data_IF_669559731184
#
_entry.id   IF_669559731184
#
_cell.length_a   1.000
_cell.length_b   1.000
_cell.length_c   1.000
_cell.angle_alpha   90.00
_cell.angle_beta   90.00
_cell.angle_gamma   90.00
#
_symmetry.space_group_name_H-M   'P 1'
#
loop_
_entity.id
_entity.type
_entity.pdbx_description
1 polymer ?
#
# COMPACT_ATOMS: atom_id res chain seq x y z
N UNK A 1 1.46 -17.51 20.69
CA UNK A 1 1.52 -16.80 20.12
C UNK A 1 1.67 -16.10 19.87
N UNK A 2 1.24 -16.15 19.37
CA UNK A 2 1.71 -15.45 19.17
C UNK A 2 2.35 -14.29 18.70
N UNK A 3 2.60 -14.16 19.18
CA UNK A 3 3.16 -13.22 19.72
C UNK A 3 2.89 -12.26 18.58
N UNK A 4 1.76 -12.04 18.61
CA UNK A 4 1.56 -11.37 17.44
C UNK A 4 2.34 -9.84 18.09
N UNK A 5 2.89 -9.28 17.55
CA UNK A 5 2.96 -8.03 17.58
C UNK A 5 2.64 -6.56 16.93
N UNK A 6 1.93 -6.50 15.73
CA UNK A 6 1.09 -5.93 15.20
C UNK A 6 -0.61 -5.30 16.30
N UNK A 7 -0.34 -4.03 15.97
CA UNK A 7 -0.95 -2.78 16.70
C UNK A 7 -2.22 -3.04 15.54
N UNK A 8 -2.23 -3.55 14.38
CA UNK A 8 -3.50 -2.81 13.48
C UNK A 8 -3.38 -4.15 12.96
N UNK A 9 -4.54 -4.44 12.56
CA UNK A 9 -4.94 -5.71 11.89
C UNK A 9 -4.30 -5.74 10.26
N UNK A 10 -4.29 -6.53 9.40
CA UNK A 10 -4.19 -6.32 7.89
C UNK A 10 -5.19 -7.23 7.22
N UNK A 11 -5.62 -6.93 6.40
CA UNK A 11 -6.79 -7.08 5.39
C UNK A 11 -5.72 -7.64 4.47
N UNK A 12 -6.33 -8.80 3.12
CA UNK A 12 -6.03 -9.09 2.29
C UNK A 12 -6.50 -8.65 1.28
N UNK A 13 -6.58 -7.05 1.34
CA UNK A 13 -7.15 -6.21 0.33
C UNK A 13 -6.04 -5.95 -1.50
N UNK A 14 -6.76 -6.42 -2.12
CA UNK A 14 -5.95 -6.18 -3.82
C UNK A 14 -6.45 -5.11 -4.65
N UNK A 15 -6.16 -3.98 -4.12
CA UNK A 15 -6.55 -2.28 -4.84
C UNK A 15 -5.50 -2.14 -5.77
N UNK A 16 -5.49 -2.12 -6.98
CA UNK A 16 -4.53 -0.96 -7.93
C UNK A 16 -4.46 0.66 -7.32
N UNK A 17 -3.12 0.66 -6.95
CA UNK A 17 -2.44 1.74 -5.90
C UNK A 17 -1.74 2.58 -7.73
N UNK A 18 -2.08 3.85 -7.15
CA UNK A 18 -0.32 4.55 -8.04
C UNK A 18 0.69 5.06 -7.32
N UNK A 19 1.68 4.66 -7.47
CA UNK A 19 2.97 5.78 -6.53
C UNK A 19 3.11 6.64 -7.38
N UNK A 20 3.40 8.29 -6.62
CA UNK A 20 3.78 8.77 -7.73
C UNK A 20 4.84 9.52 -7.08
N UNK A 21 5.87 9.41 -8.51
CA UNK A 21 7.78 9.08 -8.19
C UNK A 21 7.82 10.48 -8.83
N UNK A 22 9.91 10.93 -8.58
CA UNK A 22 9.61 11.90 -9.55
C UNK A 22 9.67 11.88 -10.93
N UNK A 23 9.63 10.65 -11.35
CA UNK A 23 9.44 10.27 -13.01
C UNK A 23 7.91 10.65 -13.44
N UNK A 24 7.25 10.28 -12.44
CA UNK A 24 5.76 10.27 -12.49
C UNK A 24 5.33 9.00 -12.01
N UNK A 25 3.73 8.39 -12.51
CA UNK A 25 3.18 7.68 -11.36
C UNK A 25 3.72 6.53 -12.03
N UNK A 26 3.98 5.29 -11.18
CA UNK A 26 3.85 4.30 -11.32
C UNK A 26 2.92 3.25 -10.43
N UNK A 27 2.24 2.50 -11.71
CA UNK A 27 0.70 1.70 -11.14
C UNK A 27 1.53 0.44 -10.57
N UNK A 28 0.84 0.02 -9.60
CA UNK A 28 1.12 -1.42 -8.57
C UNK A 28 -0.26 -1.26 -7.93
N UNK A 29 0.07 -2.52 -7.09
CA UNK A 29 -1.48 -3.34 -6.52
C UNK A 29 -0.93 -3.55 -5.02
N UNK A 30 -1.91 -3.20 -4.42
CA UNK A 30 -1.59 -4.07 -2.55
C UNK A 30 -1.49 -5.26 -2.91
N UNK A 31 -1.29 -5.77 -1.57
CA UNK A 31 -1.76 -7.20 -0.93
C UNK A 31 -1.84 -6.86 0.18
N UNK A 32 -2.03 -6.52 0.55
CA UNK A 32 -2.29 -6.60 1.83
C UNK A 32 -2.65 -4.56 2.51
N UNK A 33 -3.36 -4.33 3.44
CA UNK A 33 -3.34 -3.21 3.66
C UNK A 33 -3.91 -2.88 5.36
N UNK A 34 -3.20 -2.01 6.01
CA UNK A 34 -3.98 -2.02 7.65
C UNK A 34 -3.79 -0.19 7.63
N UNK A 35 -4.28 -0.06 8.77
CA UNK A 35 -4.50 1.68 8.88
C UNK A 35 -3.23 1.60 9.19
N UNK A 36 -1.97 1.45 9.35
CA UNK A 36 -0.80 1.85 9.42
C UNK A 36 0.13 1.63 8.22
N UNK A 37 0.05 0.90 7.37
CA UNK A 37 0.18 0.93 6.15
C UNK A 37 -0.05 -0.30 5.17
N UNK A 38 1.16 -0.74 4.21
CA UNK A 38 0.37 -1.76 3.04
C UNK A 38 1.76 -1.90 2.55
N UNK A 39 1.61 -3.14 1.70
CA UNK A 39 2.39 -4.14 0.68
C UNK A 39 1.82 -3.71 -0.54
N UNK A 40 3.21 -3.23 -1.55
CA UNK A 40 2.59 -2.89 -2.61
C UNK A 40 3.46 -3.41 -3.44
N UNK A 41 2.94 -4.19 -4.71
CA UNK A 41 3.46 -4.95 -5.46
C UNK A 41 3.89 -4.16 -7.13
N UNK A 42 4.95 -3.83 -6.92
CA UNK A 42 4.99 -2.87 -8.39
C UNK A 42 5.70 -3.60 -9.44
N UNK A 43 5.64 -3.40 -11.00
CA UNK A 43 6.12 -3.75 -12.26
C UNK A 43 7.68 -3.75 -12.35
N UNK A 44 7.97 -2.52 -11.61
CA UNK A 44 9.55 -1.82 -12.01
C UNK A 44 9.44 -1.09 -10.28
N UNK A 45 10.81 -0.40 -10.14
CA UNK A 45 11.28 -0.59 -8.79
C UNK A 45 10.93 1.66 -9.20
N UNK A 46 10.73 2.05 -8.40
CA UNK A 46 9.82 3.43 -8.43
C UNK A 46 11.04 4.34 -7.82
N UNK A 47 11.49 5.29 -8.19
CA UNK A 47 12.08 6.27 -7.72
C UNK A 47 11.15 6.95 -6.67
N UNK A 48 11.78 6.78 -5.54
CA UNK A 48 11.04 7.56 -4.73
C UNK A 48 11.57 8.33 -3.60
N UNK A 49 10.73 9.71 -3.38
CA UNK A 49 11.42 10.37 -2.22
C UNK A 49 11.56 10.22 -0.97
N UNK A 50 12.08 10.64 0.16
CA UNK A 50 11.47 9.52 1.47
C UNK A 50 10.01 9.35 1.89
N UNK A 51 9.20 10.69 1.63
CA UNK A 51 8.03 10.42 1.77
C UNK A 51 7.12 10.61 0.41
N UNK A 52 6.28 9.90 -0.02
CA UNK A 52 5.92 10.08 -1.62
C UNK A 52 4.06 9.55 -1.30
N UNK A 53 3.67 10.16 -2.48
CA UNK A 53 2.24 10.00 -2.07
C UNK A 53 1.32 9.03 -3.28
N UNK A 54 0.39 8.04 -2.63
CA UNK A 54 0.12 7.08 -2.44
C UNK A 54 -1.72 7.40 -3.15
N UNK A 55 -1.93 6.55 -4.73
CA UNK A 55 -3.86 6.88 -4.86
C UNK A 55 -4.05 5.73 -4.58
N UNK A 56 -5.33 4.97 -3.91
CA UNK A 56 -5.39 3.63 -4.14
C UNK A 56 -6.90 4.10 -4.92
N UNK A 57 -7.40 3.31 -5.58
CA UNK A 57 -8.39 3.14 -6.46
C UNK A 57 -9.09 1.79 -6.69
N UNK A 58 -9.82 1.79 -5.21
CA UNK A 58 -10.74 0.76 -5.03
C UNK A 58 -12.01 0.55 -5.96
N UNK A 59 -12.34 -0.46 -6.61
CA UNK A 59 -13.50 -0.55 -7.70
C UNK A 59 -14.76 -0.05 -6.71
N UNK A 60 -15.69 0.69 -7.02
CA UNK A 60 -17.10 0.86 -6.70
C UNK A 60 -16.69 2.13 -5.55
N UNK A 61 -15.59 2.73 -5.10
CA UNK A 61 -15.62 3.33 -4.23
C UNK A 61 -14.52 4.51 -4.54
N UNK A 62 -14.62 5.57 -3.73
CA UNK A 62 -13.83 6.70 -4.25
C UNK A 62 -12.39 6.63 -3.92
N UNK A 63 -11.94 6.87 -4.87
CA UNK A 63 -9.98 7.15 -4.44
C UNK A 63 -9.91 7.28 -3.21
N UNK A 64 -8.80 7.11 -2.57
CA UNK A 64 -8.02 7.13 -1.02
C UNK A 64 -6.46 7.53 -1.25
N UNK A 65 -6.36 8.88 -0.69
CA UNK A 65 -4.97 9.29 -0.41
C UNK A 65 -4.06 8.90 0.69
N UNK A 66 -2.96 8.75 0.59
CA UNK A 66 -1.71 8.65 1.72
C UNK A 66 -0.31 8.78 1.00
N UNK A 67 0.22 9.61 2.18
CA UNK A 67 1.49 10.33 2.15
C UNK A 67 2.38 8.69 2.69
N UNK A 68 3.26 8.39 2.50
CA UNK A 68 4.33 7.25 2.99
C UNK A 68 5.97 7.03 2.78
N UNK A 69 6.15 6.50 3.93
CA UNK A 69 7.32 6.19 3.51
C UNK A 69 8.06 4.44 3.72
N UNK A 70 8.96 4.37 2.58
CA UNK A 70 9.07 2.55 2.60
C UNK A 70 9.77 2.41 3.47
N UNK A 71 9.39 1.42 4.19
CA UNK A 71 10.24 0.48 5.17
C UNK A 71 11.10 -0.18 4.89
N UNK A 72 10.83 -1.26 3.65
CA UNK A 72 11.81 -2.33 3.11
C UNK A 72 11.27 -2.58 1.62
N UNK A 73 12.28 -3.37 0.78
CA UNK A 73 11.89 -3.55 -0.18
C UNK A 73 12.74 -4.56 -1.09
N UNK A 74 12.00 -5.40 -1.30
CA UNK A 74 12.63 -6.68 -2.19
C UNK A 74 12.30 -6.94 -3.54
N UNK A 75 12.62 -7.53 -4.40
CA UNK A 75 12.36 -7.96 -5.89
C UNK A 75 12.31 -9.56 -5.51
N UNK A 76 10.97 -9.50 -5.77
CA UNK A 76 10.10 -11.01 -5.86
C UNK A 76 10.45 -12.08 -7.08
N UNK A 77 10.54 -12.96 -7.06
CA UNK A 77 10.87 -14.05 -8.58
C UNK A 77 9.24 -14.66 -8.26
N UNK A 78 8.25 -14.80 -9.44
CA UNK A 78 7.32 -15.38 -9.81
C UNK A 78 7.70 -16.13 -10.76
N UNK A 79 7.25 -17.72 -11.04
CA UNK A 79 7.49 -18.48 -12.03
C UNK A 79 8.32 -18.10 -13.26
N UNK A 80 7.90 -16.41 -14.16
CA UNK A 80 8.20 -16.21 -15.18
C UNK A 80 8.50 -14.42 -14.99
N UNK A 81 8.19 -14.32 -13.97
CA UNK A 81 8.28 -12.78 -14.02
C UNK A 81 9.09 -12.04 -12.25
N UNK A 82 9.47 -11.14 -12.73
CA UNK A 82 10.17 -10.33 -11.14
C UNK A 82 9.34 -9.40 -11.53
N UNK A 83 9.00 -8.85 -9.65
CA UNK A 83 8.65 -7.79 -9.78
C UNK A 83 8.66 -7.34 -8.30
N UNK A 84 8.75 -6.05 -8.35
CA UNK A 84 9.09 -5.43 -6.60
C UNK A 84 7.99 -5.36 -5.77
N UNK A 85 8.84 -5.51 -4.91
CA UNK A 85 7.54 -5.92 -3.30
C UNK A 85 8.26 -4.59 -2.39
N UNK A 86 7.44 -3.69 -2.00
CA UNK A 86 7.47 -2.98 -0.61
C UNK A 86 6.84 -2.50 0.20
N UNK A 87 6.61 -2.59 1.17
CA UNK A 87 6.59 -2.29 2.54
C UNK A 87 6.29 -0.81 2.97
N UNK A 88 5.11 -0.30 2.86
CA UNK A 88 4.98 1.26 3.29
C UNK A 88 4.07 1.19 4.33
N UNK A 89 4.95 2.34 4.84
CA UNK A 89 4.23 2.61 6.62
C UNK A 89 3.59 4.38 5.94
N UNK A 90 2.12 4.48 6.29
CA UNK A 90 1.45 5.67 6.44
C UNK A 90 2.02 6.69 7.21
N UNK A 91 2.41 8.06 6.74
CA UNK A 91 2.92 8.86 7.35
C UNK A 91 1.80 9.87 7.82
N UNK A 92 1.09 10.01 6.83
CA UNK A 92 -0.57 10.68 6.80
C UNK A 92 -1.51 9.99 6.12
N UNK A 93 -2.68 10.06 6.62
CA UNK A 93 -4.18 9.86 5.88
C UNK A 93 -5.19 10.73 6.09
N UNK A 94 -5.68 11.09 4.79
CA UNK A 94 -6.92 12.36 5.00
C UNK A 94 -7.70 11.60 6.33
N UNK A 95 -8.34 12.09 6.94
CA UNK A 95 -9.40 12.09 8.52
C UNK A 95 -10.45 11.30 7.45
N UNK A 96 -10.98 11.65 6.66
CA UNK A 96 -12.13 11.31 5.94
C UNK A 96 -11.50 9.67 5.25
N UNK A 97 -10.54 9.94 4.70
CA UNK A 97 -9.68 8.35 4.30
C UNK A 97 -9.68 7.56 5.14
N UNK A 98 -8.99 7.99 6.43
CA UNK A 98 -8.85 7.21 7.19
C UNK A 98 -9.77 6.35 7.66
N UNK A 99 -11.17 6.66 8.08
CA UNK A 99 -12.50 6.22 7.95
C UNK A 99 -12.77 5.26 6.93
N UNK A 100 -12.59 5.53 5.61
CA UNK A 100 -13.24 4.89 4.21
C UNK A 100 -12.01 3.62 4.48
N UNK A 101 -10.95 3.57 4.59
CA UNK A 101 -9.91 2.41 4.90
C UNK A 101 -10.34 1.71 6.08
N UNK A 102 -10.26 2.24 7.27
CA UNK A 102 -10.95 1.34 7.92
C UNK A 102 -12.17 0.56 8.05
N UNK A 103 -13.51 1.31 7.42
CA UNK A 103 -14.33 0.37 7.08
C UNK A 103 -14.00 -0.72 6.61
N UNK A 104 -13.05 -0.93 5.03
CA UNK A 104 -12.71 -1.38 3.87
C UNK A 104 -11.86 -2.58 4.62
N UNK A 105 -10.78 -2.32 5.88
CA UNK A 105 -10.08 -2.92 6.26
C UNK A 105 -11.07 -4.15 7.44
N UNK A 106 -11.67 -3.52 8.43
CA UNK A 106 -13.11 -4.04 8.98
C UNK A 106 -14.10 -5.45 8.33
N UNK A 107 -14.16 -4.84 7.12
CA UNK A 107 -14.93 -5.85 5.90
C UNK A 107 -14.09 -6.98 5.76
N UNK A 108 -12.63 -6.68 5.43
CA UNK A 108 -11.64 -7.83 4.93
C UNK A 108 -11.16 -8.39 6.29
N UNK A 109 -11.16 -8.52 7.26
CA UNK A 109 -10.60 -8.89 8.94
C UNK A 109 -12.04 -9.98 9.10
#
# INVERSE_FOLDING_TARGET
MANEKRQHPRAEITWPVTVITHNGPVDGRTQNISLAGTLIRCPEVPDLDDNFRLVFKPAGRQMLLATGEMIWSDILLDDKYAFYAMGVRFTYVPEHDQHVLGEAVLEHT
#
